data_IF_842807476615
#
_entry.id   IF_842807476615
#
_cell.length_a   1.000
_cell.length_b   1.000
_cell.length_c   1.000
_cell.angle_alpha   90.00
_cell.angle_beta   90.00
_cell.angle_gamma   90.00
#
_symmetry.space_group_name_H-M   'P 1'
#
loop_
_entity.id
_entity.type
_entity.pdbx_description
1 polymer ?
#
# COMPACT_ATOMS: atom_id res chain seq x y z
N UNK A 1 58.05 -57.27 60.50
CA UNK A 1 56.47 -56.91 60.21
C UNK A 1 56.54 -58.01 58.57
N UNK A 2 55.62 -58.98 58.35
CA UNK A 2 55.63 -59.31 57.59
C UNK A 2 54.22 -58.66 56.85
N UNK A 3 54.10 -57.38 55.42
CA UNK A 3 52.81 -57.27 55.32
C UNK A 3 52.01 -58.45 54.95
N UNK A 4 50.79 -58.31 55.25
CA UNK A 4 49.18 -59.88 54.88
C UNK A 4 49.22 -59.87 53.52
N UNK A 5 49.87 -60.11 52.55
CA UNK A 5 49.39 -60.23 51.31
C UNK A 5 48.00 -60.69 51.01
N UNK A 6 47.01 -61.35 52.07
CA UNK A 6 45.95 -61.73 51.51
C UNK A 6 45.22 -60.09 52.13
N UNK A 7 45.19 -59.34 52.80
CA UNK A 7 44.77 -58.21 52.76
C UNK A 7 45.07 -57.30 52.00
N UNK A 8 45.86 -57.32 51.41
CA UNK A 8 46.20 -56.37 49.90
C UNK A 8 45.45 -56.51 48.61
N UNK A 9 45.92 -58.26 48.60
CA UNK A 9 44.69 -59.12 47.47
C UNK A 9 43.21 -58.20 47.53
N UNK A 10 42.78 -58.52 48.91
CA UNK A 10 41.44 -58.16 48.82
C UNK A 10 40.93 -56.48 48.24
N UNK A 11 42.13 -55.71 48.86
CA UNK A 11 41.87 -54.08 48.50
C UNK A 11 41.59 -53.77 46.82
N UNK A 12 42.93 -54.92 46.40
CA UNK A 12 43.28 -54.65 44.86
C UNK A 12 42.13 -55.16 44.15
N UNK A 13 40.88 -56.47 44.41
CA UNK A 13 40.30 -57.25 43.82
C UNK A 13 38.85 -56.28 44.05
N UNK A 14 38.63 -55.69 45.05
CA UNK A 14 37.72 -54.69 45.41
C UNK A 14 37.81 -53.28 44.68
N UNK A 15 38.70 -52.96 44.57
CA UNK A 15 39.03 -51.96 43.43
C UNK A 15 38.53 -52.22 41.87
N UNK A 16 39.24 -53.16 41.73
CA UNK A 16 38.85 -53.82 40.14
C UNK A 16 37.65 -54.08 39.83
N UNK A 17 36.59 -54.44 40.74
CA UNK A 17 35.19 -54.55 40.97
C UNK A 17 34.18 -53.38 41.00
N UNK A 18 34.90 -52.78 41.40
CA UNK A 18 33.94 -50.95 42.13
C UNK A 18 34.27 -50.38 40.48
N UNK A 19 35.60 -50.03 40.16
CA UNK A 19 36.17 -49.16 38.63
C UNK A 19 35.25 -49.32 38.11
N UNK A 20 34.49 -50.63 37.39
CA UNK A 20 33.81 -50.84 36.24
C UNK A 20 32.75 -50.57 36.18
N UNK A 21 31.80 -50.76 37.40
CA UNK A 21 30.69 -49.92 37.65
C UNK A 21 30.71 -48.60 37.55
N UNK A 22 31.80 -47.80 38.06
CA UNK A 22 32.18 -46.63 38.38
C UNK A 22 32.36 -45.79 37.03
N UNK A 23 32.89 -46.66 36.42
CA UNK A 23 33.02 -45.80 34.57
C UNK A 23 31.76 -46.70 33.54
N UNK A 24 30.95 -47.61 34.08
CA UNK A 24 30.09 -47.69 33.26
C UNK A 24 28.55 -46.43 33.86
N UNK A 25 28.51 -45.67 35.21
CA UNK A 25 28.12 -44.81 35.75
C UNK A 25 28.03 -43.53 35.27
N UNK A 26 29.13 -43.37 34.68
CA UNK A 26 29.66 -42.04 34.22
C UNK A 26 29.31 -42.30 32.67
N UNK A 27 27.88 -42.46 32.33
CA UNK A 27 27.43 -42.34 30.63
C UNK A 27 27.74 -40.46 30.36
N UNK A 28 28.65 -40.03 29.66
CA UNK A 28 28.24 -38.51 29.66
C UNK A 28 27.43 -38.12 29.23
N UNK A 29 26.93 -37.78 30.50
CA UNK A 29 25.48 -36.04 30.18
C UNK A 29 26.15 -35.45 29.47
N UNK A 30 25.37 -35.42 28.12
CA UNK A 30 26.05 -34.28 27.22
C UNK A 30 24.90 -33.45 28.14
N UNK A 31 25.70 -32.34 28.68
CA UNK A 31 24.93 -31.09 29.33
C UNK A 31 23.93 -30.62 28.42
N UNK A 32 23.13 -30.95 28.00
CA UNK A 32 21.73 -30.23 27.39
C UNK A 32 21.70 -28.59 27.49
N UNK A 33 22.52 -27.94 26.36
CA UNK A 33 22.83 -26.56 27.06
C UNK A 33 21.45 -25.93 26.71
N UNK A 34 21.42 -25.76 28.07
CA UNK A 34 19.93 -25.16 28.37
C UNK A 34 19.33 -24.13 27.82
N UNK A 35 18.75 -23.84 26.91
CA UNK A 35 18.47 -22.60 26.71
C UNK A 35 17.20 -21.98 27.06
N UNK A 36 17.42 -20.77 28.14
CA UNK A 36 16.30 -20.55 28.94
C UNK A 36 14.95 -19.58 27.44
N UNK A 37 15.20 -19.11 26.54
CA UNK A 37 14.45 -18.92 25.20
C UNK A 37 14.96 -19.31 24.19
N UNK A 38 13.88 -19.78 23.62
CA UNK A 38 14.38 -20.02 21.96
C UNK A 38 13.52 -19.17 21.04
N UNK A 39 13.80 -18.87 20.07
CA UNK A 39 13.24 -17.82 18.98
C UNK A 39 12.70 -18.95 17.64
N UNK A 40 11.87 -18.88 17.67
CA UNK A 40 10.87 -19.82 17.14
C UNK A 40 10.55 -19.17 16.01
N UNK A 41 9.74 -17.96 15.49
CA UNK A 41 9.78 -17.45 14.29
C UNK A 41 10.22 -15.92 14.50
N UNK A 42 10.59 -15.18 13.32
CA UNK A 42 10.25 -13.44 13.55
C UNK A 42 9.32 -13.48 11.75
N UNK A 43 8.45 -12.61 12.06
CA UNK A 43 7.68 -12.35 10.73
C UNK A 43 7.56 -10.81 10.90
N UNK A 44 7.34 -10.04 9.34
CA UNK A 44 7.28 -10.60 8.30
C UNK A 44 9.23 -10.72 7.65
N UNK A 45 9.12 -11.90 6.86
CA UNK A 45 10.31 -11.69 6.21
C UNK A 45 10.44 -11.75 4.50
N UNK A 46 10.72 -10.60 3.68
CA UNK A 46 11.19 -9.95 4.31
C UNK A 46 10.80 -8.48 5.23
N UNK A 47 11.14 -7.70 6.12
CA UNK A 47 10.87 -6.73 7.10
C UNK A 47 11.07 -5.53 6.46
N UNK A 48 10.14 -4.38 6.48
CA UNK A 48 10.27 -3.41 6.29
C UNK A 48 10.29 -2.00 6.91
N UNK A 49 11.12 -1.12 7.02
CA UNK A 49 11.74 0.20 7.46
C UNK A 49 10.31 0.50 7.95
N UNK A 50 10.24 1.21 9.29
CA UNK A 50 8.75 1.42 9.78
C UNK A 50 7.67 0.65 9.92
N UNK A 51 7.93 -0.41 9.88
CA UNK A 51 6.84 -1.72 9.83
C UNK A 51 6.97 -2.73 11.42
N UNK A 52 6.24 -2.86 12.18
CA UNK A 52 6.24 -4.08 12.75
C UNK A 52 6.81 -5.40 12.47
N UNK A 53 7.60 -5.82 13.58
CA UNK A 53 8.49 -7.19 13.40
C UNK A 53 7.96 -7.80 14.42
N UNK A 54 7.06 -9.03 14.08
CA UNK A 54 6.56 -10.01 15.54
C UNK A 54 7.95 -10.67 15.70
N UNK A 55 8.14 -10.98 16.89
CA UNK A 55 8.85 -12.06 17.16
C UNK A 55 8.29 -13.04 18.13
N UNK A 56 8.51 -14.45 17.87
CA UNK A 56 7.82 -15.95 18.45
C UNK A 56 8.93 -16.27 19.28
N UNK A 57 8.75 -16.67 20.64
CA UNK A 57 9.69 -16.76 21.58
C UNK A 57 9.34 -18.32 22.33
N UNK A 58 9.94 -19.46 22.35
CA UNK A 58 9.41 -20.53 23.38
C UNK A 58 10.28 -20.02 24.64
N UNK A 59 9.95 -19.90 25.86
CA UNK A 59 10.42 -19.51 27.16
C UNK A 59 10.31 -20.82 27.74
N UNK A 60 11.27 -21.22 28.64
CA UNK A 60 11.41 -22.48 29.12
C UNK A 60 11.21 -22.41 30.71
N UNK A 61 11.04 -20.91 31.29
CA UNK A 61 10.84 -20.80 32.64
C UNK A 61 10.73 -18.85 32.97
N UNK A 62 10.10 -19.23 33.83
CA UNK A 62 10.06 -17.76 34.44
C UNK A 62 11.14 -16.49 34.72
N UNK A 63 11.60 -15.63 33.18
CA UNK A 63 12.85 -15.39 33.53
C UNK A 63 12.60 -13.90 33.08
N UNK A 64 13.24 -12.76 33.12
CA UNK A 64 13.47 -11.33 32.49
C UNK A 64 14.13 -11.88 30.73
N UNK A 65 13.15 -11.62 29.73
CA UNK A 65 13.18 -11.72 28.50
C UNK A 65 13.65 -10.50 27.82
N UNK A 66 14.83 -10.57 27.10
CA UNK A 66 14.78 -8.74 26.40
C UNK A 66 14.88 -9.46 25.19
N UNK A 67 14.35 -8.88 24.17
CA UNK A 67 14.25 -8.48 22.48
C UNK A 67 14.67 -7.54 22.30
N UNK A 68 15.98 -7.29 21.01
CA UNK A 68 16.31 -6.69 20.50
C UNK A 68 16.57 -6.79 19.20
N UNK A 69 16.33 -5.53 18.22
CA UNK A 69 16.80 -5.41 16.87
C UNK A 69 17.60 -4.83 16.94
N UNK A 70 18.99 -5.40 15.91
CA UNK A 70 20.62 -4.87 16.20
C UNK A 70 20.87 -5.17 14.44
N UNK A 71 22.04 -3.77 14.23
CA UNK A 71 22.32 -4.16 13.01
C UNK A 71 23.56 -5.28 12.99
N UNK A 72 23.86 -6.34 14.05
CA UNK A 72 24.64 -7.71 13.55
C UNK A 72 24.45 -8.52 15.08
N UNK A 73 25.21 -9.78 15.05
CA UNK A 73 24.72 -11.03 15.72
C UNK A 73 25.60 -10.24 17.07
N UNK A 74 25.94 -9.88 17.30
CA UNK A 74 26.72 -9.17 18.25
C UNK A 74 26.01 -8.07 18.97
N UNK A 75 24.97 -7.72 18.08
CA UNK A 75 24.19 -6.42 19.00
C UNK A 75 25.09 -5.03 18.66
N UNK A 76 25.88 -4.71 18.30
CA UNK A 76 26.85 -3.37 18.06
C UNK A 76 25.70 -2.42 18.44
N UNK A 77 24.66 -2.64 17.74
CA UNK A 77 24.16 -1.01 17.35
C UNK A 77 22.71 -1.56 17.67
N UNK A 78 21.58 -1.24 18.69
CA UNK A 78 20.58 -1.55 19.17
C UNK A 78 19.47 -0.60 18.56
N UNK A 79 19.10 -1.14 17.67
CA UNK A 79 18.39 0.26 16.88
C UNK A 79 15.99 0.32 17.76
N UNK A 80 16.08 -0.96 18.12
CA UNK A 80 14.58 -1.06 18.71
C UNK A 80 15.25 -2.34 20.02
N UNK A 81 14.47 -1.94 21.19
CA UNK A 81 14.32 -3.01 22.23
C UNK A 81 13.00 -3.18 22.95
N UNK A 82 12.41 -3.99 23.61
CA UNK A 82 11.67 -4.21 24.38
C UNK A 82 12.33 -5.68 25.79
N UNK A 83 11.27 -5.82 26.77
CA UNK A 83 11.58 -6.86 27.46
C UNK A 83 10.65 -7.00 28.48
N UNK A 84 9.81 -8.65 28.73
CA UNK A 84 9.20 -8.70 29.39
C UNK A 84 9.35 -10.13 30.56
N UNK A 85 8.70 -10.06 31.21
CA UNK A 85 8.67 -11.34 32.44
C UNK A 85 7.23 -12.33 32.04
N UNK A 86 7.73 -14.06 31.95
CA UNK A 86 6.44 -14.23 31.35
C UNK A 86 6.45 -15.15 32.59
N UNK A 87 5.14 -15.34 33.67
CA UNK A 87 5.07 -15.69 34.46
C UNK A 87 4.53 -17.13 34.22
N UNK A 88 4.65 -18.20 33.57
CA UNK A 88 4.61 -19.30 32.79
C UNK A 88 5.98 -20.01 31.71
N UNK A 89 6.09 -20.84 32.01
CA UNK A 89 6.82 -21.57 30.94
C UNK A 89 6.09 -21.65 29.38
N UNK A 90 6.52 -21.15 28.29
CA UNK A 90 5.12 -21.35 27.56
C UNK A 90 6.27 -20.65 26.23
N UNK A 91 4.80 -20.37 24.90
CA UNK A 91 5.21 -19.18 23.60
C UNK A 91 4.54 -18.16 24.00
N UNK A 92 5.16 -16.87 23.96
CA UNK A 92 5.31 -15.49 23.69
C UNK A 92 5.41 -14.71 22.47
N UNK A 93 4.76 -14.13 22.33
CA UNK A 93 5.09 -13.46 20.83
C UNK A 93 5.12 -11.32 21.33
N UNK A 94 5.67 -11.02 20.59
CA UNK A 94 6.67 -9.56 20.56
C UNK A 94 6.31 -9.18 19.86
N UNK A 95 5.87 -7.82 19.48
CA UNK A 95 6.18 -7.01 18.62
C UNK A 95 6.99 -5.66 18.75
N UNK A 96 8.16 -4.93 17.89
CA UNK A 96 8.63 -4.37 17.83
C UNK A 96 9.04 -3.75 16.37
N UNK A 97 8.93 -2.10 16.22
CA UNK A 97 9.07 -0.96 14.76
C UNK A 97 10.37 -1.17 14.60
N UNK A 98 10.60 -1.98 13.59
CA UNK A 98 11.65 -1.60 12.68
C UNK A 98 11.66 0.11 12.37
N UNK A 99 13.24 0.43 12.79
CA UNK A 99 12.95 2.49 12.60
C UNK A 99 13.16 2.38 10.80
N UNK A 100 12.68 3.59 10.55
CA UNK A 100 12.49 4.12 9.27
C UNK A 100 14.44 4.50 8.43
N UNK A 101 15.21 4.57 9.76
CA UNK A 101 16.56 5.14 9.80
C UNK A 101 17.24 4.19 10.27
N UNK A 102 18.29 3.58 9.22
CA UNK A 102 18.70 2.11 9.97
C UNK A 102 20.20 2.96 9.75
N UNK A 103 20.91 3.60 10.91
CA UNK A 103 22.17 3.81 10.71
C UNK A 103 22.96 2.72 11.06
N UNK A 104 24.52 1.94 10.54
CA UNK A 104 25.43 1.05 10.91
C UNK A 104 25.00 -0.40 10.08
N UNK A 105 23.73 0.05 9.08
CA UNK A 105 23.42 -0.91 8.72
C UNK A 105 24.41 -1.06 6.90
N UNK A 106 25.74 -2.05 7.87
CA UNK A 106 26.87 -2.14 6.58
C UNK A 106 26.14 -2.96 5.30
N UNK A 107 25.96 -2.23 4.09
CA UNK A 107 25.76 -2.23 2.87
C UNK A 107 26.72 -2.96 1.73
N UNK A 108 28.23 -2.93 2.36
CA UNK A 108 28.86 -3.10 1.60
C UNK A 108 29.07 -5.41 1.71
N UNK A 109 29.16 -5.93 1.15
CA UNK A 109 29.03 -7.15 0.91
C UNK A 109 27.49 -8.33 0.46
N UNK A 110 26.33 -7.53 0.46
CA UNK A 110 24.85 -8.02 -0.26
C UNK A 110 24.27 -8.24 1.45
N UNK A 111 24.52 -7.96 2.29
CA UNK A 111 23.71 -8.16 3.80
C UNK A 111 23.00 -7.23 3.79
N UNK A 112 21.81 -7.31 3.23
CA UNK A 112 20.01 -6.57 3.77
C UNK A 112 19.74 -7.22 4.92
N UNK A 113 20.35 -7.75 6.05
CA UNK A 113 19.95 -8.14 7.03
C UNK A 113 19.98 -7.83 8.38
N UNK A 114 18.84 -7.71 9.37
CA UNK A 114 19.24 -7.11 10.39
C UNK A 114 18.93 -8.64 11.56
N UNK A 115 19.49 -8.56 12.69
CA UNK A 115 19.71 -9.89 13.31
C UNK A 115 18.60 -9.64 14.95
N UNK A 116 17.62 -10.30 15.03
CA UNK A 116 16.95 -10.35 16.51
C UNK A 116 17.90 -10.89 17.29
N UNK A 117 18.19 -10.35 18.49
CA UNK A 117 18.42 -10.74 19.59
C UNK A 117 18.10 -11.01 20.96
N UNK A 118 17.59 -12.33 21.31
CA UNK A 118 16.75 -12.57 22.24
C UNK A 118 17.62 -12.64 23.60
N UNK A 119 17.63 -12.44 24.58
CA UNK A 119 18.60 -13.08 25.85
C UNK A 119 17.48 -13.31 27.26
N UNK A 120 17.68 -14.03 27.80
CA UNK A 120 17.24 -14.54 29.05
C UNK A 120 18.38 -15.16 29.74
N UNK A 121 18.17 -15.06 31.37
CA UNK A 121 19.30 -16.03 32.42
C UNK A 121 20.37 -15.71 31.31
N UNK A 122 21.08 -14.41 31.01
CA UNK A 122 22.48 -14.16 30.27
C UNK A 122 22.79 -14.87 29.04
N UNK A 123 21.39 -16.09 28.35
CA UNK A 123 21.86 -16.49 27.17
C UNK A 123 21.35 -15.86 26.06
N UNK A 124 22.04 -15.31 25.13
CA UNK A 124 21.81 -15.02 23.81
C UNK A 124 21.30 -15.74 22.85
N UNK A 125 20.06 -16.08 22.03
CA UNK A 125 20.09 -16.42 21.17
C UNK A 125 20.08 -15.10 19.92
N UNK A 126 19.87 -15.40 18.51
CA UNK A 126 19.92 -14.71 18.07
C UNK A 126 19.23 -15.07 16.67
N UNK A 127 18.78 -14.39 15.58
CA UNK A 127 18.15 -15.15 14.18
C UNK A 127 18.50 -14.16 13.19
N UNK A 128 18.62 -14.26 12.07
CA UNK A 128 19.42 -13.13 11.01
C UNK A 128 17.56 -12.92 10.14
N UNK A 129 17.33 -11.81 9.76
CA UNK A 129 15.96 -11.46 8.88
C UNK A 129 16.15 -10.22 8.06
N UNK A 130 15.84 -10.60 6.67
CA UNK A 130 15.93 -9.78 5.40
C UNK A 130 15.29 -8.29 5.81
N UNK A 131 15.50 -7.57 5.18
CA UNK A 131 15.17 -6.06 5.48
C UNK A 131 15.21 -6.27 3.96
N UNK A 132 14.04 -5.57 3.28
CA UNK A 132 13.98 -4.61 1.87
C UNK A 132 13.38 -3.21 1.70
N UNK A 133 14.07 -2.50 0.69
CA UNK A 133 13.98 -1.28 0.85
C UNK A 133 12.05 -0.87 0.55
N UNK A 134 11.88 -0.02 1.38
CA UNK A 134 10.41 0.67 0.92
C UNK A 134 10.15 2.19 0.34
N UNK A 135 9.26 2.50 -0.31
CA UNK A 135 8.99 3.56 -0.39
C UNK A 135 7.74 3.73 0.16
N UNK A 136 7.91 5.41 0.81
CA UNK A 136 6.87 6.12 1.76
C UNK A 136 5.96 7.24 1.16
N UNK A 137 4.87 7.47 0.81
CA UNK A 137 4.31 8.86 0.01
C UNK A 137 3.49 9.27 1.67
N UNK A 138 3.72 10.42 1.55
CA UNK A 138 2.53 11.63 2.42
C UNK A 138 2.73 12.68 1.62
N UNK A 139 1.47 13.04 1.48
CA UNK A 139 -0.26 12.39 1.72
C UNK A 139 -0.19 10.77 0.85
N UNK A 140 -0.66 9.95 1.71
CA UNK A 140 -1.42 9.07 1.04
C UNK A 140 -2.65 9.31 -0.35
N UNK A 141 -3.27 10.17 -0.11
CA UNK A 141 -4.29 10.48 -0.96
C UNK A 141 -4.01 12.18 -0.99
N UNK A 142 -4.44 12.92 -2.14
CA UNK A 142 -4.46 14.68 -2.62
C UNK A 142 -5.44 14.53 -3.91
N UNK A 143 -5.08 15.87 -3.81
CA UNK A 143 -5.53 16.27 -5.27
C UNK A 143 -4.28 16.62 -6.21
N UNK A 144 -4.22 17.10 -7.65
CA UNK A 144 -3.19 17.92 -8.11
C UNK A 144 -3.10 19.46 -7.26
N UNK A 145 -4.04 19.98 -7.02
CA UNK A 145 -4.27 21.73 -6.62
C UNK A 145 -5.12 21.53 -5.54
N UNK A 146 -4.91 22.74 -4.61
CA UNK A 146 -5.90 23.03 -3.91
C UNK A 146 -6.99 23.83 -3.89
N UNK A 147 -8.25 24.22 -3.22
CA UNK A 147 -8.96 24.70 -3.78
C UNK A 147 -8.50 26.01 -4.15
N UNK A 148 -7.85 26.71 -4.24
CA UNK A 148 -7.48 27.91 -4.76
C UNK A 148 -6.30 27.97 -6.00
N UNK A 149 -6.30 26.39 -6.38
CA UNK A 149 -5.74 26.04 -8.12
C UNK A 149 -3.86 25.76 -7.70
N UNK A 150 -3.82 26.23 -6.80
CA UNK A 150 -2.15 26.24 -6.59
C UNK A 150 -1.80 24.91 -6.43
N UNK A 151 -0.65 24.44 -7.14
CA UNK A 151 -0.29 23.14 -7.28
C UNK A 151 0.07 22.42 -5.70
N UNK A 152 -0.17 21.15 -5.46
CA UNK A 152 -0.19 20.29 -4.73
C UNK A 152 1.58 19.55 -4.61
N UNK A 153 2.10 19.58 -3.23
CA UNK A 153 3.36 19.03 -3.24
C UNK A 153 3.53 17.78 -2.19
N UNK A 154 3.57 16.54 -2.33
CA UNK A 154 3.85 15.20 -1.61
C UNK A 154 5.48 15.10 -1.46
N UNK A 155 5.61 14.37 -0.21
CA UNK A 155 7.30 14.28 0.00
C UNK A 155 6.85 12.57 -0.03
N UNK A 156 8.19 12.29 -1.05
CA UNK A 156 8.28 10.75 -1.52
C UNK A 156 9.08 10.63 -0.41
N UNK A 157 9.25 9.61 0.43
CA UNK A 157 10.82 8.66 1.27
C UNK A 157 11.54 7.69 0.96
N UNK A 158 12.24 7.13 0.38
CA UNK A 158 12.78 6.46 0.36
C UNK A 158 13.91 5.12 1.88
N UNK A 159 13.22 4.05 2.35
CA UNK A 159 13.59 3.85 3.76
C UNK A 159 14.70 2.65 3.23
N UNK A 160 15.48 2.68 3.95
CA UNK A 160 16.21 1.06 3.94
C UNK A 160 17.18 0.88 2.25
N UNK A 161 17.26 2.35 2.16
CA UNK A 161 18.27 1.53 0.50
C UNK A 161 19.63 2.00 0.53
N UNK A 162 20.31 1.80 -0.14
CA UNK A 162 21.45 1.65 -0.21
C UNK A 162 22.54 2.75 0.10
N UNK A 163 23.40 3.39 1.23
CA UNK A 163 23.70 4.31 1.15
C UNK A 163 24.75 5.00 -0.41
N UNK A 164 24.34 5.84 -0.31
CA UNK A 164 25.58 6.42 -1.87
C UNK A 164 24.57 6.26 -3.32
N UNK A 165 23.50 5.48 -3.51
CA UNK A 165 22.67 5.23 -4.50
C UNK A 165 21.73 6.43 -4.09
N UNK A 166 21.57 7.10 -6.01
CA UNK A 166 21.52 7.96 -6.49
C UNK A 166 20.00 7.67 -7.07
N UNK A 167 19.16 8.54 -6.20
CA UNK A 167 17.33 8.35 -7.22
C UNK A 167 17.16 9.62 -8.29
N UNK A 168 17.08 8.71 -9.37
CA UNK A 168 17.13 10.01 -10.52
C UNK A 168 15.63 10.76 -11.25
N UNK A 169 14.32 9.49 -10.87
CA UNK A 169 13.43 10.01 -11.08
C UNK A 169 12.33 9.11 -10.41
N UNK A 170 11.58 9.79 -9.92
CA UNK A 170 10.03 8.88 -9.13
C UNK A 170 8.95 8.57 -10.39
N UNK A 171 8.79 7.62 -10.59
CA UNK A 171 7.85 6.98 -11.36
C UNK A 171 6.40 7.09 -10.55
N UNK A 172 5.68 7.39 -11.02
CA UNK A 172 3.94 7.15 -10.50
C UNK A 172 3.22 6.06 -11.96
N UNK A 173 3.00 4.75 -11.61
CA UNK A 173 2.47 3.89 -12.08
C UNK A 173 0.81 3.76 -11.81
N UNK A 174 0.10 3.78 -12.51
CA UNK A 174 -1.32 3.30 -12.39
C UNK A 174 -2.51 4.07 -13.78
N UNK A 175 -3.41 4.77 -13.73
CA UNK A 175 -4.29 4.81 -14.98
C UNK A 175 -2.70 5.54 -16.09
N UNK A 176 -2.32 6.01 -15.58
CA UNK A 176 -0.94 6.43 -16.80
C UNK A 176 -0.18 6.42 -15.95
N UNK A 177 1.10 6.16 -16.72
CA UNK A 177 2.71 6.50 -15.71
C UNK A 177 3.33 7.59 -16.22
N UNK A 178 3.85 8.26 -15.43
CA UNK A 178 4.57 9.90 -15.16
C UNK A 178 6.02 9.28 -14.62
N UNK A 179 6.78 9.55 -15.00
CA UNK A 179 7.80 10.10 -14.57
C UNK A 179 8.39 11.41 -14.07
N UNK A 180 8.69 11.70 -12.61
CA UNK A 180 9.32 13.08 -12.51
C UNK A 180 10.06 13.09 -12.38
N UNK A 181 11.48 13.52 -12.84
CA UNK A 181 12.72 13.81 -12.62
C UNK A 181 13.02 14.86 -11.64
N UNK A 182 14.12 13.97 -10.54
CA UNK A 182 14.48 14.04 -9.37
C UNK A 182 16.22 13.98 -9.03
N UNK A 183 16.83 14.57 -8.18
CA UNK A 183 18.72 14.32 -7.69
C UNK A 183 18.90 14.32 -6.78
N UNK A 184 18.57 13.01 -6.14
CA UNK A 184 18.58 12.82 -4.54
C UNK A 184 19.11 11.29 -3.88
N UNK A 185 20.81 11.35 -3.37
CA UNK A 185 21.63 10.80 -3.24
C UNK A 185 20.59 10.00 -1.59
N UNK A 186 21.02 8.93 -1.33
CA UNK A 186 20.34 8.07 -0.30
C UNK A 186 21.55 8.11 0.92
N UNK A 187 21.51 9.46 1.74
CA UNK A 187 21.80 9.06 3.28
C UNK A 187 22.73 8.04 3.93
N UNK A 188 23.61 8.03 4.76
CA UNK A 188 24.70 7.67 5.34
C UNK A 188 23.12 6.41 6.31
N UNK A 189 22.59 7.06 6.37
CA UNK A 189 21.10 5.96 7.05
C UNK A 189 20.27 5.54 6.41
N UNK A 190 20.71 4.56 4.57
CA UNK A 190 19.86 4.13 3.97
C UNK A 190 18.38 5.21 3.87
N UNK A 191 18.29 6.49 4.61
CA UNK A 191 16.88 7.42 3.91
C UNK A 191 17.21 8.54 2.78
N UNK A 192 16.44 8.53 1.64
CA UNK A 192 16.54 9.41 1.14
C UNK A 192 14.81 10.37 1.19
N UNK A 193 14.86 11.53 0.97
CA UNK A 193 13.50 11.90 0.69
C UNK A 193 13.34 12.81 -0.61
N UNK A 194 12.55 13.16 -0.98
CA UNK A 194 12.35 14.51 -2.48
C UNK A 194 10.64 14.45 -1.85
N UNK A 195 10.57 16.26 -2.86
CA UNK A 195 9.22 16.61 -2.79
C UNK A 195 8.64 17.02 -4.17
N UNK A 196 7.68 16.08 -4.73
CA UNK A 196 7.16 16.64 -6.01
C UNK A 196 5.86 17.24 -6.11
N UNK A 197 6.01 18.19 -7.24
CA UNK A 197 4.97 19.01 -7.15
C UNK A 197 3.89 18.37 -8.68
N UNK A 198 2.76 18.15 -7.98
CA UNK A 198 1.67 16.83 -9.05
C UNK A 198 1.09 17.80 -10.16
N UNK A 199 1.33 18.62 -10.40
CA UNK A 199 1.15 19.61 -11.50
C UNK A 199 2.79 19.67 -12.43
N UNK A 200 2.30 19.46 -13.89
CA UNK A 200 3.54 19.33 -14.36
C UNK A 200 3.51 20.99 -15.03
N UNK A 201 4.92 21.85 -15.59
CA UNK A 201 4.46 22.55 -16.43
C UNK A 201 3.85 22.57 -17.35
N UNK A 202 3.21 21.87 -17.92
CA UNK A 202 1.74 22.28 -18.65
C UNK A 202 0.71 22.11 -18.47
N UNK A 203 0.88 22.54 -16.57
CA UNK A 203 -0.25 23.54 -15.55
C UNK A 203 -1.71 21.70 -15.46
N UNK A 204 -0.99 20.52 -16.00
CA UNK A 204 -1.43 19.19 -16.08
C UNK A 204 -1.08 17.97 -15.13
N UNK A 205 -1.91 17.30 -14.07
CA UNK A 205 -1.36 16.86 -13.19
C UNK A 205 -2.24 15.50 -13.78
N UNK A 206 -1.67 14.79 -12.40
CA UNK A 206 -1.82 12.90 -12.74
C UNK A 206 -3.81 12.66 -12.88
N UNK A 207 -4.41 12.03 -13.90
CA UNK A 207 -6.09 11.72 -13.52
C UNK A 207 -6.18 10.97 -12.52
N UNK A 208 -7.58 10.72 -11.72
CA UNK A 208 -8.25 9.50 -10.34
C UNK A 208 -7.81 8.34 -11.18
N UNK A 209 -7.09 8.43 -9.65
CA UNK A 209 -6.88 6.23 -9.56
C UNK A 209 -5.79 6.42 -8.44
N UNK A 210 -5.16 5.25 -8.25
CA UNK A 210 -4.03 5.11 -7.39
C UNK A 210 -3.14 4.19 -8.19
N UNK A 211 -1.87 5.04 -7.65
CA UNK A 211 -0.64 4.85 -8.63
C UNK A 211 0.52 4.19 -7.45
N UNK A 212 0.83 3.00 -8.03
CA UNK A 212 2.36 2.87 -7.58
C UNK A 212 3.48 3.99 -7.68
N UNK A 213 4.43 3.94 -6.29
CA UNK A 213 5.06 4.92 -6.76
C UNK A 213 6.72 4.41 -6.20
N UNK A 214 7.46 4.33 -7.24
CA UNK A 214 8.94 3.79 -7.13
C UNK A 214 10.24 5.21 -7.79
N UNK A 215 10.77 4.68 -6.86
CA UNK A 215 12.21 5.35 -7.80
C UNK A 215 13.19 4.56 -8.59
N UNK A 216 13.60 5.37 -9.24
CA UNK A 216 14.26 4.71 -10.39
C UNK A 216 15.67 5.71 -10.34
N UNK A 217 16.84 5.20 -10.84
CA UNK A 217 18.55 5.57 -10.70
C UNK A 217 19.03 4.07 -10.74
N UNK A 218 20.44 4.86 -9.95
CA UNK A 218 21.64 4.02 -10.43
C UNK A 218 21.05 2.73 -8.41
N UNK A 219 20.04 2.32 -8.36
CA UNK A 219 19.55 1.67 -6.85
C UNK A 219 20.11 0.23 -7.07
N UNK A 220 20.68 0.12 -6.07
CA UNK A 220 20.95 -1.23 -5.43
C UNK A 220 19.76 -2.63 -4.64
N UNK A 221 20.24 -3.48 -4.48
CA UNK A 221 19.08 -4.38 -4.27
C UNK A 221 17.76 -4.66 -4.33
N UNK A 222 16.74 -4.06 -4.64
CA UNK A 222 15.90 -3.80 -5.01
C UNK A 222 14.61 -5.04 -4.48
N UNK A 223 14.86 -6.42 -4.60
CA UNK A 223 14.78 -7.58 -4.28
C UNK A 223 13.28 -7.84 -3.47
N UNK A 224 12.19 -7.62 -3.72
CA UNK A 224 11.34 -7.65 -2.18
C UNK A 224 11.41 -6.06 -1.94
N UNK A 225 11.77 -5.22 -2.92
CA UNK A 225 11.60 -3.52 -2.58
C UNK A 225 9.85 -3.29 -2.47
N UNK A 226 9.14 -2.75 -1.58
CA UNK A 226 7.96 -2.53 -1.84
C UNK A 226 7.51 -0.85 -1.95
N UNK A 227 6.95 -0.99 -3.25
CA UNK A 227 6.31 0.39 -3.74
C UNK A 227 5.49 1.43 -2.42
N UNK A 228 5.31 2.34 -3.16
CA UNK A 228 4.77 3.61 -1.99
C UNK A 228 3.12 3.56 -2.96
N UNK A 229 2.36 3.91 -2.26
CA UNK A 229 0.73 3.93 -3.35
C UNK A 229 0.32 5.86 -2.56
N UNK A 230 -0.04 6.24 -3.61
CA UNK A 230 -0.69 7.70 -3.99
C UNK A 230 -2.10 7.26 -4.55
N UNK A 231 -3.03 7.83 -4.06
CA UNK A 231 -4.20 8.09 -4.43
C UNK A 231 -4.85 9.31 -4.77
N UNK A 232 -5.07 9.50 -6.52
CA UNK A 232 -5.55 11.29 -6.81
C UNK A 232 -7.27 11.13 -6.53
N UNK A 233 -7.38 12.23 -5.96
CA UNK A 233 -8.91 12.77 -5.94
C UNK A 233 -8.91 14.02 -6.85
N UNK A 234 -9.80 13.71 -7.75
CA UNK A 234 -10.56 15.37 -7.98
C UNK A 234 -10.75 16.65 -7.58
N UNK A 235 -10.01 17.31 -8.02
CA UNK A 235 -10.65 18.78 -7.45
C UNK A 235 -11.12 19.60 -8.58
N UNK A 236 -12.04 20.65 -8.34
CA UNK A 236 -12.87 21.70 -9.16
C UNK A 236 -12.47 22.56 -8.63
N UNK A 237 -11.97 23.97 -9.45
CA UNK A 237 -11.74 25.38 -8.88
C UNK A 237 -12.81 26.49 -9.61
N UNK A 238 -13.17 27.51 -9.26
CA UNK A 238 -14.19 28.30 -9.78
C UNK A 238 -13.17 29.94 -10.15
N UNK A 239 -12.94 30.42 -11.37
CA UNK A 239 -12.39 31.45 -11.61
C UNK A 239 -12.93 32.37 -11.97
N UNK A 240 -13.19 33.60 -11.93
CA UNK A 240 -12.25 34.09 -10.66
C UNK A 240 -13.45 33.94 -9.49
N UNK A 241 -12.07 33.42 -8.10
CA UNK A 241 -12.78 33.38 -6.88
C UNK A 241 -14.00 34.13 -6.22
N UNK A 242 -14.14 35.31 -6.72
CA UNK A 242 -14.80 35.82 -6.16
C UNK A 242 -15.55 36.97 -7.51
N UNK A 243 -16.99 37.38 -7.18
CA UNK A 243 -17.55 38.35 -8.05
C UNK A 243 -19.13 38.66 -7.37
N UNK A 244 -19.64 39.35 -8.63
CA UNK A 244 -21.25 39.92 -7.97
C UNK A 244 -22.16 39.22 -8.25
N UNK A 245 -21.93 38.00 -8.88
CA UNK A 245 -23.32 37.13 -9.74
C UNK A 245 -24.33 38.18 -10.44
N UNK A 246 -23.64 39.10 -11.29
CA UNK A 246 -25.13 39.83 -11.65
C UNK A 246 -24.62 39.83 -13.09
N UNK A 247 -26.03 39.17 -13.64
CA UNK A 247 -26.58 38.54 -15.12
C UNK A 247 -28.01 39.44 -15.54
N UNK A 248 -27.41 40.38 -16.17
CA UNK A 248 -28.69 41.13 -16.84
C UNK A 248 -28.66 41.34 -18.28
N UNK A 249 -29.71 41.92 -18.88
CA UNK A 249 -29.00 42.13 -20.44
C UNK A 249 -27.98 43.19 -21.17
N UNK A 250 -27.33 43.80 -20.33
CA UNK A 250 -25.96 44.19 -20.31
C UNK A 250 -24.86 43.92 -20.15
N UNK A 251 -24.47 43.24 -19.20
CA UNK A 251 -23.74 42.53 -18.68
C UNK A 251 -24.18 40.92 -17.95
N UNK A 252 -23.17 40.15 -17.75
CA UNK A 252 -23.61 38.86 -17.39
C UNK A 252 -21.93 38.35 -16.69
N UNK A 253 -21.68 38.38 -15.35
CA UNK A 253 -20.59 37.90 -15.17
C UNK A 253 -20.50 36.32 -15.24
N UNK A 254 -21.15 35.34 -15.67
CA UNK A 254 -21.01 34.49 -15.84
C UNK A 254 -20.63 33.98 -17.09
N UNK A 255 -19.96 35.02 -17.60
CA UNK A 255 -19.56 34.96 -19.04
C UNK A 255 -17.94 35.07 -18.95
N UNK A 256 -17.74 35.27 -18.02
CA UNK A 256 -16.22 35.58 -17.46
C UNK A 256 -15.60 33.80 -16.20
N UNK A 257 -17.14 33.45 -15.74
CA UNK A 257 -16.61 32.59 -14.95
C UNK A 257 -16.42 31.30 -15.79
N UNK A 258 -15.07 30.96 -15.19
CA UNK A 258 -14.75 29.52 -15.88
C UNK A 258 -14.68 28.49 -14.80
N UNK A 259 -15.35 27.10 -15.02
CA UNK A 259 -14.77 25.64 -14.19
C UNK A 259 -13.89 24.91 -14.57
N UNK A 260 -13.00 24.85 -13.94
CA UNK A 260 -11.17 23.78 -14.13
C UNK A 260 -11.51 23.01 -13.66
N UNK A 261 -11.08 21.98 -13.78
CA UNK A 261 -11.15 20.37 -13.16
C UNK A 261 -9.63 19.69 -13.54
N UNK A 262 -9.30 18.81 -11.93
CA UNK A 262 -8.03 18.66 -12.35
C UNK A 262 -8.30 17.28 -11.47
N UNK A 263 -7.47 15.70 -11.72
CA UNK A 263 -7.21 14.81 -11.44
C UNK A 263 -9.14 14.09 -11.56
N UNK A 264 -9.88 14.29 -12.66
CA UNK A 264 -10.44 13.59 -13.21
C UNK A 264 -10.86 11.92 -13.39
N UNK A 265 -11.59 11.23 -13.95
CA UNK A 265 -11.26 10.01 -15.28
C UNK A 265 -10.62 10.92 -16.43
N UNK A 266 -9.62 10.08 -17.13
CA UNK A 266 -9.32 10.27 -18.39
C UNK A 266 -10.41 10.22 -19.55
N UNK A 267 -10.47 11.46 -20.77
CA UNK A 267 -11.11 11.29 -21.61
C UNK A 267 -12.60 10.75 -21.47
N UNK A 268 -13.38 11.08 -20.72
CA UNK A 268 -14.82 11.36 -19.95
C UNK A 268 -15.10 12.64 -20.27
N UNK A 269 -16.42 12.70 -21.15
CA UNK A 269 -17.73 13.84 -21.19
C UNK A 269 -17.98 14.79 -19.86
N UNK A 270 -18.12 15.84 -19.31
CA UNK A 270 -18.13 16.48 -18.37
C UNK A 270 -19.68 16.61 -19.08
N UNK A 271 -20.77 16.41 -18.66
CA UNK A 271 -22.57 16.56 -18.92
C UNK A 271 -23.05 17.71 -18.08
N UNK A 272 -22.88 18.02 -16.57
CA UNK A 272 -23.30 19.19 -16.35
C UNK A 272 -22.35 19.17 -15.02
N UNK A 273 -22.54 20.93 -14.72
CA UNK A 273 -21.82 21.36 -13.54
C UNK A 273 -23.17 22.11 -12.93
N UNK A 274 -23.10 21.55 -11.45
CA UNK A 274 -23.54 22.62 -10.22
C UNK A 274 -23.10 23.66 -9.47
N UNK A 275 -23.63 24.62 -9.37
CA UNK A 275 -22.45 25.16 -8.24
C UNK A 275 -24.11 25.62 -6.95
N UNK A 276 -23.37 25.29 -6.05
CA UNK A 276 -24.31 24.63 -4.84
C UNK A 276 -24.04 25.76 -3.63
N UNK A 277 -25.40 27.24 -3.52
CA UNK A 277 -24.70 27.73 -2.38
C UNK A 277 -24.77 27.49 -0.90
N UNK A 278 -23.90 27.72 -0.28
CA UNK A 278 -24.17 26.71 1.01
C UNK A 278 -24.43 27.69 2.39
N UNK A 279 -24.18 29.37 2.34
CA UNK A 279 -24.34 29.87 3.18
C UNK A 279 -25.56 31.00 3.85
N UNK A 280 -26.45 30.89 2.78
CA UNK A 280 -27.37 32.00 2.58
C UNK A 280 -28.94 31.01 1.65
N UNK A 281 -29.06 30.73 0.80
CA UNK A 281 -29.71 30.60 -0.04
C UNK A 281 -30.76 29.23 -0.05
N UNK A 282 -29.64 28.15 -0.17
CA UNK A 282 -29.69 26.78 -1.13
C UNK A 282 -29.75 26.69 -1.96
N UNK A 283 -29.59 27.48 -2.24
CA UNK A 283 -29.81 27.69 -4.15
C UNK A 283 -28.75 26.88 -4.85
N UNK A 284 -29.27 26.05 -5.76
CA UNK A 284 -28.77 25.25 -6.72
C UNK A 284 -28.69 25.54 -8.30
N UNK A 285 -27.27 26.44 -8.74
CA UNK A 285 -27.38 27.00 -9.90
C UNK A 285 -27.01 25.48 -10.65
N UNK A 286 -27.92 25.12 -11.75
CA UNK A 286 -27.46 23.75 -12.56
C UNK A 286 -27.23 24.26 -13.93
N UNK A 287 -25.90 24.13 -14.16
CA UNK A 287 -25.27 24.40 -16.06
C UNK A 287 -25.33 23.15 -16.57
N UNK A 288 -26.06 22.50 -17.75
CA UNK A 288 -26.67 20.85 -18.22
C UNK A 288 -26.12 21.14 -19.74
N UNK A 289 -26.12 20.16 -20.32
CA UNK A 289 -25.45 20.31 -22.01
C UNK A 289 -24.35 20.83 -22.42
N UNK A 290 -23.20 20.35 -21.57
CA UNK A 290 -21.92 20.23 -21.03
C UNK A 290 -21.27 19.31 -22.42
N UNK A 291 -20.21 19.69 -22.72
CA UNK A 291 -19.87 18.52 -23.47
C UNK A 291 -18.38 18.78 -24.30
N UNK A 292 -17.60 19.25 -23.06
CA UNK A 292 -16.31 19.07 -22.78
C UNK A 292 -15.72 18.04 -22.42
N UNK A 293 -15.21 17.55 -22.80
CA UNK A 293 -14.35 16.04 -22.56
C UNK A 293 -13.06 16.42 -21.59
N UNK A 294 -13.20 15.45 -20.37
CA UNK A 294 -11.18 15.30 -19.78
C UNK A 294 -10.58 15.31 -20.85
N UNK A 295 -9.53 15.29 -20.80
CA UNK A 295 -8.13 15.31 -21.84
C UNK A 295 -7.49 13.79 -21.05
N UNK A 296 -6.20 13.60 -21.56
CA UNK A 296 -5.86 12.09 -21.18
C UNK A 296 -5.02 12.37 -19.03
N UNK A 297 -4.99 13.35 -19.00
CA UNK A 297 -4.83 13.66 -17.30
C UNK A 297 -5.89 14.03 -16.57
N UNK A 298 -7.43 13.84 -17.22
CA UNK A 298 -7.93 14.17 -16.14
C UNK A 298 -8.90 15.60 -16.22
N UNK A 299 -7.66 16.61 -16.98
CA UNK A 299 -7.91 17.65 -16.84
C UNK A 299 -9.26 18.32 -18.03
N UNK A 300 -10.01 19.83 -17.38
CA UNK A 300 -10.60 20.29 -18.60
C UNK A 300 -11.34 21.42 -17.88
N UNK A 301 -11.84 22.79 -18.45
CA UNK A 301 -11.93 23.45 -18.48
C UNK A 301 -13.58 23.97 -19.64
N UNK A 302 -13.85 24.61 -18.31
CA UNK A 302 -15.86 25.25 -19.17
C UNK A 302 -15.84 26.54 -18.73
N UNK A 303 -15.44 27.34 -20.20
CA UNK A 303 -15.38 28.47 -20.01
C UNK A 303 -17.03 29.50 -19.99
N UNK A 304 -17.35 30.37 -19.70
CA UNK A 304 -18.34 31.07 -20.04
C UNK A 304 -19.37 30.32 -19.80
N UNK A 305 -19.72 30.15 -18.08
CA UNK A 305 -21.05 29.21 -18.14
C UNK A 305 -22.45 29.53 -18.35
N UNK A 306 -22.49 31.35 -19.11
CA UNK A 306 -23.88 31.89 -19.25
C UNK A 306 -24.54 31.44 -20.55
N UNK A 307 -23.59 30.48 -21.13
CA UNK A 307 -23.78 29.85 -22.24
C UNK A 307 -24.69 28.57 -21.62
N UNK A 308 -24.40 28.32 -20.82
CA UNK A 308 -25.96 27.27 -20.68
C UNK A 308 -26.71 27.45 -19.84
N UNK A 309 -26.79 28.13 -18.96
CA UNK A 309 -27.97 29.35 -17.52
C UNK A 309 -27.31 30.39 -17.91
N UNK A 310 -28.27 31.29 -18.39
CA UNK A 310 -28.08 32.88 -18.03
C UNK A 310 -28.87 33.24 -16.81
N UNK A 311 -28.51 33.20 -15.72
CA UNK A 311 -29.02 33.91 -14.32
C UNK A 311 -28.01 34.84 -13.45
N UNK A 312 -28.93 35.61 -12.77
CA UNK A 312 -28.46 36.06 -11.32
C UNK A 312 -27.94 35.23 -10.21
N UNK A 313 -26.64 35.33 -9.79
CA UNK A 313 -26.31 34.22 -8.80
C UNK A 313 -26.66 35.30 -7.55
N UNK A 314 -26.98 34.47 -6.02
CA UNK A 314 -27.87 34.84 -4.99
C UNK A 314 -25.96 35.32 -4.40
N UNK A 315 -25.98 36.18 -3.30
CA UNK A 315 -24.63 36.21 -2.32
C UNK A 315 -24.65 34.91 -1.92
N UNK A 316 -23.49 34.39 -1.53
CA UNK A 316 -22.39 33.78 -0.71
C UNK A 316 -21.55 32.81 -1.00
N UNK A 317 -21.39 31.64 -0.52
CA UNK A 317 -20.33 31.07 -0.90
C UNK A 317 -20.48 29.45 -1.92
N UNK A 318 -20.22 29.14 -3.07
CA UNK A 318 -20.38 28.41 -4.34
C UNK A 318 -19.64 27.40 -4.25
N UNK A 319 -20.35 25.93 -4.06
CA UNK A 319 -19.44 24.72 -4.16
C UNK A 319 -19.50 24.23 -4.96
N UNK A 320 -18.33 23.71 -6.42
CA UNK A 320 -18.59 23.34 -7.94
C UNK A 320 -19.01 22.10 -7.58
N UNK A 321 -19.97 20.96 -8.21
CA UNK A 321 -19.93 19.86 -8.22
C UNK A 321 -20.04 19.16 -9.95
N UNK A 322 -19.47 18.34 -9.51
CA UNK A 322 -19.16 18.15 -11.63
C UNK A 322 -19.58 16.86 -11.95
N UNK A 323 -20.43 16.39 -12.29
CA UNK A 323 -21.18 14.82 -13.25
C UNK A 323 -19.95 15.14 -14.45
N UNK A 324 -19.35 13.66 -14.72
CA UNK A 324 -19.25 13.26 -15.60
C UNK A 324 -19.87 12.18 -16.18
N UNK A 325 -19.80 11.77 -17.70
CA UNK A 325 -21.02 10.90 -18.34
C UNK A 325 -20.10 9.62 -17.82
N UNK A 326 -20.87 8.74 -18.60
CA UNK A 326 -20.03 7.14 -18.44
C UNK A 326 -18.57 7.11 -19.06
N UNK A 327 -17.79 6.62 -18.13
CA UNK A 327 -16.89 5.88 -18.85
C UNK A 327 -17.03 4.95 -20.11
N UNK A 328 -16.00 5.44 -21.66
CA UNK A 328 -16.32 4.01 -22.28
C UNK A 328 -15.86 3.11 -21.44
N UNK A 329 -16.50 2.16 -21.69
CA UNK A 329 -16.26 0.62 -21.25
C UNK A 329 -15.06 -0.04 -21.75
N UNK A 330 -14.25 -0.40 -20.68
CA UNK A 330 -12.75 -0.90 -20.44
C UNK A 330 -12.94 -2.44 -21.19
N UNK A 331 -12.53 -3.19 -21.84
CA UNK A 331 -12.36 -4.31 -22.02
C UNK A 331 -10.89 -4.88 -20.86
N UNK A 332 -11.58 -5.48 -20.33
CA UNK A 332 -10.52 -6.69 -19.64
C UNK A 332 -10.10 -7.78 -20.14
N UNK A 333 -8.83 -7.76 -20.03
CA UNK A 333 -8.00 -8.56 -21.27
C UNK A 333 -7.39 -10.11 -20.84
N UNK A 334 -8.62 -10.72 -19.06
CA UNK A 334 -8.35 -11.75 -18.45
C UNK A 334 -9.41 -12.18 -18.55
N UNK A 335 -9.96 -12.58 -19.50
CA UNK A 335 -11.45 -12.90 -18.62
C UNK A 335 -11.64 -14.57 -19.52
N UNK A 336 -11.89 -15.57 -19.24
CA UNK A 336 -11.88 -16.95 -19.59
C UNK A 336 -12.92 -16.52 -20.71
N UNK A 337 -12.79 -17.41 -22.52
CA UNK A 337 -13.86 -17.40 -23.03
C UNK A 337 -15.02 -18.36 -22.56
N UNK A 338 -16.14 -17.83 -22.44
CA UNK A 338 -17.12 -19.29 -22.88
C UNK A 338 -17.77 -19.03 -24.03
N UNK A 339 -17.86 -20.86 -24.63
CA UNK A 339 -18.05 -21.15 -25.65
C UNK A 339 -19.46 -20.52 -25.86
N UNK A 340 -19.76 -20.93 -27.18
CA UNK A 340 -21.20 -20.53 -27.14
C UNK A 340 -22.32 -21.57 -26.56
N UNK A 341 -23.00 -21.54 -26.21
CA UNK A 341 -23.96 -22.56 -25.51
C UNK A 341 -23.84 -23.18 -24.87
N UNK A 342 -22.54 -22.76 -23.54
CA UNK A 342 -22.18 -23.09 -22.44
C UNK A 342 -22.37 -22.38 -21.77
N UNK A 343 -22.53 -22.99 -20.29
CA UNK A 343 -22.74 -22.77 -19.16
C UNK A 343 -21.30 -22.95 -18.45
N UNK A 344 -21.07 -21.58 -18.08
CA UNK A 344 -19.45 -21.06 -17.59
C UNK A 344 -19.64 -20.28 -16.80
N UNK A 345 -18.60 -20.30 -15.81
CA UNK A 345 -18.01 -19.31 -14.36
C UNK A 345 -17.08 -18.14 -15.54
N UNK A 346 -17.01 -16.85 -15.19
CA UNK A 346 -15.83 -16.25 -15.61
C UNK A 346 -15.51 -15.53 -14.09
N UNK A 347 -13.85 -15.70 -14.34
CA UNK A 347 -13.42 -15.40 -13.00
C UNK A 347 -13.00 -14.08 -13.38
N UNK A 348 -13.12 -12.59 -12.70
CA UNK A 348 -12.68 -12.04 -13.02
C UNK A 348 -11.51 -11.65 -11.76
N UNK A 349 -10.13 -11.86 -12.12
CA UNK A 349 -9.12 -11.10 -11.04
C UNK A 349 -9.62 -9.88 -10.38
N UNK A 350 -9.47 -10.21 -9.32
CA UNK A 350 -9.88 -9.13 -8.25
C UNK A 350 -8.65 -7.56 -8.78
N UNK A 351 -7.66 -7.85 -8.90
CA UNK A 351 -6.12 -7.14 -9.59
C UNK A 351 -7.12 -5.96 -10.80
N UNK A 352 -7.80 -6.48 -11.72
CA UNK A 352 -8.34 -6.37 -13.04
C UNK A 352 -9.50 -5.07 -12.36
N UNK A 353 -10.53 -5.01 -11.13
CA UNK A 353 -11.57 -4.52 -10.57
C UNK A 353 -10.48 -3.42 -10.09
N UNK A 354 -9.85 -3.57 -9.35
CA UNK A 354 -9.28 -2.54 -8.07
C UNK A 354 -8.81 -1.02 -8.64
N UNK A 355 -8.89 -0.57 -10.07
CA UNK A 355 -8.16 0.28 -10.34
C UNK A 355 -9.36 1.69 -10.70
N UNK A 356 -9.84 2.09 -9.65
CA UNK A 356 -10.01 3.28 -9.23
C UNK A 356 -10.94 4.15 -7.86
N UNK A 357 -11.49 2.67 -6.81
CA UNK A 357 -11.36 3.17 -5.78
C UNK A 357 -11.36 2.19 -4.58
N UNK A 358 -10.52 1.18 -4.95
CA UNK A 358 -10.13 0.12 -3.86
C UNK A 358 -11.57 -0.44 -3.22
N UNK A 359 -12.89 -0.12 -3.88
CA UNK A 359 -14.02 -0.41 -3.77
C UNK A 359 -14.37 -1.61 -4.32
N UNK A 360 -14.63 -2.93 -3.95
CA UNK A 360 -15.53 -4.38 -4.60
C UNK A 360 -16.26 -4.19 -5.40
N UNK A 361 -16.75 -4.41 -6.42
CA UNK A 361 -17.29 -4.40 -7.44
C UNK A 361 -17.86 -6.54 -7.73
N UNK A 362 -19.23 -6.17 -7.44
CA UNK A 362 -20.03 -8.06 -7.63
C UNK A 362 -20.36 -7.88 -8.99
N UNK A 363 -19.99 -9.03 -10.20
CA UNK A 363 -20.20 -8.68 -11.16
C UNK A 363 -21.28 -10.04 -12.28
N UNK A 364 -22.39 -9.92 -12.10
CA UNK A 364 -23.66 -10.57 -12.23
C UNK A 364 -23.48 -10.83 -14.16
N UNK A 365 -23.01 -11.67 -14.59
CA UNK A 365 -23.28 -11.84 -16.34
C UNK A 365 -24.19 -12.98 -16.57
N UNK A 366 -25.31 -12.18 -17.48
CA UNK A 366 -26.36 -13.29 -18.11
C UNK A 366 -25.75 -13.44 -19.39
N UNK A 367 -25.74 -14.49 -20.07
CA UNK A 367 -25.53 -15.52 -20.99
C UNK A 367 -27.20 -15.51 -22.17
N UNK A 368 -27.13 -14.59 -23.15
CA UNK A 368 -28.78 -15.09 -23.99
C UNK A 368 -27.97 -16.02 -25.11
N UNK A 369 -28.79 -17.05 -24.84
CA UNK A 369 -28.77 -18.21 -26.04
C UNK A 369 -30.25 -18.41 -26.58
N UNK A 370 -30.31 -18.04 -27.93
CA UNK A 370 -31.36 -18.95 -28.64
C UNK A 370 -33.18 -18.38 -27.60
N UNK A 371 -33.38 -17.41 -26.62
CA UNK A 371 -34.23 -17.25 -26.77
C UNK A 371 -34.80 -17.73 -24.87
N UNK A 372 -33.56 -18.66 -24.75
CA UNK A 372 -34.02 -19.12 -23.27
C UNK A 372 -32.58 -18.82 -22.08
N UNK A 373 -33.34 -18.62 -21.05
CA UNK A 373 -32.62 -17.70 -20.24
C UNK A 373 -31.78 -18.53 -19.31
N UNK A 374 -30.69 -18.85 -19.50
CA UNK A 374 -29.59 -19.52 -18.45
C UNK A 374 -28.71 -18.82 -17.38
N UNK A 375 -28.90 -18.85 -16.16
CA UNK A 375 -27.63 -17.75 -15.23
C UNK A 375 -26.51 -18.54 -15.39
N UNK A 376 -25.48 -17.75 -15.28
CA UNK A 376 -23.95 -17.87 -14.64
C UNK A 376 -24.26 -17.32 -13.74
N UNK A 377 -23.67 -18.23 -12.56
CA UNK A 377 -23.74 -17.66 -10.74
C UNK A 377 -22.35 -16.91 -10.56
N UNK A 378 -22.12 -16.00 -10.53
CA UNK A 378 -20.90 -15.42 -9.93
C UNK A 378 -21.04 -14.55 -8.69
N UNK A 379 -20.34 -15.68 -7.71
CA UNK A 379 -20.22 -15.15 -6.83
C UNK A 379 -19.30 -14.42 -6.09
N UNK A 380 -19.51 -13.09 -5.46
CA UNK A 380 -18.81 -12.28 -4.80
C UNK A 380 -19.90 -11.65 -3.70
N UNK A 381 -19.57 -11.98 -2.39
CA UNK A 381 -19.98 -11.15 -0.75
C UNK A 381 -19.26 -10.19 -0.84
N UNK A 382 -20.10 -8.89 -0.28
CA UNK A 382 -20.16 -7.69 0.14
C UNK A 382 -21.04 -6.62 -0.04
N UNK A 383 -21.48 -6.01 1.11
CA UNK A 383 -22.10 -4.85 0.24
C UNK A 383 -21.75 -3.49 -0.08
N UNK A 384 -22.53 -3.20 -0.71
CA UNK A 384 -22.55 -1.33 -0.97
C UNK A 384 -23.86 -0.57 -1.64
N UNK A 385 -23.81 0.66 -1.29
CA UNK A 385 -25.34 1.30 -2.25
C UNK A 385 -25.62 1.81 -2.95
N UNK A 386 -26.42 1.44 -3.68
CA UNK A 386 -27.38 1.75 -4.42
C UNK A 386 -27.00 2.52 -6.03
N UNK A 387 -26.16 3.40 -6.10
CA UNK A 387 -26.41 4.18 -7.56
C UNK A 387 -26.07 3.74 -8.79
N UNK A 388 -24.71 2.85 -8.32
CA UNK A 388 -23.95 2.92 -10.19
C UNK A 388 -23.80 1.41 -10.54
N UNK A 389 -24.52 1.31 -12.23
CA UNK A 389 -24.81 0.24 -12.87
C UNK A 389 -23.38 0.17 -13.49
N UNK A 390 -22.88 -1.36 -13.76
CA UNK A 390 -22.01 -1.68 -14.27
C UNK A 390 -22.04 -2.40 -15.88
N UNK A 391 -21.57 -1.69 -16.71
CA UNK A 391 -22.04 -1.95 -18.35
C UNK A 391 -21.17 -2.44 -18.90
N UNK A 392 -20.89 -3.74 -18.99
CA UNK A 392 -19.48 -4.33 -19.68
C UNK A 392 -20.07 -4.60 -21.31
N UNK A 393 -19.33 -3.71 -22.08
CA UNK A 393 -19.87 -4.03 -23.70
C UNK A 393 -19.30 -5.82 -24.34
N UNK A 394 -18.79 -6.20 -25.18
CA UNK A 394 -18.88 -7.58 -25.60
C UNK A 394 -19.05 -7.50 -26.91
N UNK A 395 -18.14 -7.51 -27.90
CA UNK A 395 -18.39 -7.53 -29.57
C UNK A 395 -17.89 -9.11 -29.60
N UNK A 396 -18.29 -9.98 -30.64
CA UNK A 396 -18.59 -11.37 -31.11
C UNK A 396 -19.14 -11.55 -32.70
N UNK A 397 -17.96 -11.98 -33.72
CA UNK A 397 -18.60 -12.26 -34.87
C UNK A 397 -19.90 -10.67 -35.33
N UNK A 398 -18.92 -9.78 -35.35
CA UNK A 398 -20.06 -8.47 -35.54
C UNK A 398 -21.29 -8.12 -34.64
N UNK A 399 -21.40 -9.28 -33.28
CA UNK A 399 -22.77 -8.71 -32.84
C UNK A 399 -22.28 -8.11 -31.25
N UNK A 400 -23.10 -7.64 -30.86
CA UNK A 400 -22.98 -6.35 -30.08
C UNK A 400 -23.67 -6.86 -28.59
N UNK A 401 -22.99 -6.90 -27.77
CA UNK A 401 -23.77 -8.02 -25.86
C UNK A 401 -22.99 -6.81 -25.21
N UNK A 402 -24.29 -6.14 -24.55
CA UNK A 402 -24.62 -5.39 -23.17
C UNK A 402 -24.64 -6.24 -21.79
N UNK A 403 -23.55 -6.61 -21.48
CA UNK A 403 -23.75 -7.34 -19.90
C UNK A 403 -24.11 -6.20 -18.63
N UNK A 404 -25.57 -5.96 -18.76
CA UNK A 404 -26.00 -5.12 -17.47
C UNK A 404 -26.26 -5.70 -16.19
N UNK A 405 -24.97 -5.44 -15.15
CA UNK A 405 -25.36 -6.29 -14.16
C UNK A 405 -25.85 -5.09 -13.26
N UNK A 406 -27.46 -5.98 -12.32
CA UNK A 406 -28.17 -5.38 -11.91
C UNK A 406 -27.87 -5.79 -9.93
N UNK A 407 -27.80 -5.10 -9.30
CA UNK A 407 -27.53 -4.62 -8.06
C UNK A 407 -28.78 -5.62 -7.42
N UNK A 408 -28.23 -6.56 -7.05
CA UNK A 408 -29.82 -7.23 -6.04
C UNK A 408 -29.02 -7.17 -4.85
N UNK A 409 -29.89 -7.08 -3.61
CA UNK A 409 -29.49 -6.59 -2.34
C UNK A 409 -29.35 -7.46 -1.16
#
# INVERSE_FOLDING_TARGET
MKPNLKAITSIIMAILFVAPLLITMAVPVQAQQFTPATIVSVSPSPAYPGEPVTVTIDVAMSATVTVKLCNDAACTATWASTWFTPPTAGRYTVSLTLPESLPGVQYSNNRDYFYVVVTAVGVPQNRSVLIAPKVKVTSIQTANVDPFGRPMNITVKFLGYVPGDTITKVQFAGPITADYSVSQSVASDGTAAVNITLLSVTGKGLPRGTYSVAGLGTLTNLSGAKNGTLAIVPQVIIEPTEGNGRCDNSFCELTKVNITGYGFDPKVPITKIALWNINFTKVNYTFSGINVNTDSYGYFRVSNLAQYLRTNMTAGLYIPIVYEGIAPPSTLSNTSTIGLGVKGTVNITQSAMTNTFKTRASVTATSFVNGTLGYAVATAAMSFTKTEVLRINITENGMKYMLAANIEG
#
